data_IF_703974834666
#
_entry.id   IF_703974834666
#
_cell.length_a   1.000
_cell.length_b   1.000
_cell.length_c   1.000
_cell.angle_alpha   90.00
_cell.angle_beta   90.00
_cell.angle_gamma   90.00
#
_symmetry.space_group_name_H-M   'P 1'
#
loop_
_entity.id
_entity.type
_entity.pdbx_description
1 polymer ?
#
# COMPACT_ATOMS: atom_id res chain seq x y z
N UNK A 1 3.66 7.28 8.23
CA UNK A 1 4.37 5.64 8.54
C UNK A 1 5.34 5.56 8.44
N UNK A 2 6.44 4.44 8.91
CA UNK A 2 7.65 4.46 8.83
C UNK A 2 7.90 2.82 8.49
N UNK A 3 8.42 2.16 7.39
CA UNK A 3 8.45 0.86 7.49
C UNK A 3 9.62 0.50 6.93
N UNK A 4 9.89 -0.73 7.92
CA UNK A 4 11.60 -1.08 7.74
C UNK A 4 11.48 -3.17 7.20
N UNK A 5 12.14 -3.04 6.07
CA UNK A 5 12.61 -4.53 5.71
C UNK A 5 13.59 -4.88 5.67
N UNK A 6 13.99 -5.87 6.32
CA UNK A 6 14.80 -7.16 6.49
C UNK A 6 14.72 -7.44 5.28
N UNK A 7 15.66 -7.56 3.97
CA UNK A 7 15.80 -8.36 2.84
C UNK A 7 16.20 -9.21 2.48
N UNK A 8 17.16 -10.11 3.74
CA UNK A 8 17.22 -11.20 3.97
C UNK A 8 16.20 -12.24 4.19
N UNK A 9 15.50 -11.62 5.26
CA UNK A 9 14.84 -12.40 6.31
C UNK A 9 13.39 -12.39 5.51
N UNK A 10 12.93 -11.21 4.70
CA UNK A 10 11.87 -10.87 4.51
C UNK A 10 10.70 -10.46 5.81
N UNK A 11 11.69 -9.80 6.62
CA UNK A 11 10.43 -9.13 7.81
C UNK A 11 10.26 -8.19 7.63
N UNK A 12 8.95 -7.57 7.75
CA UNK A 12 8.31 -6.30 7.63
C UNK A 12 8.30 -5.73 8.79
N UNK A 13 8.50 -4.75 8.97
CA UNK A 13 8.33 -3.87 10.45
C UNK A 13 7.43 -2.60 9.96
N UNK A 14 6.08 -2.34 10.74
CA UNK A 14 5.56 -0.78 10.59
C UNK A 14 4.90 -0.65 11.22
N UNK A 15 5.30 0.64 11.50
CA UNK A 15 4.73 1.62 12.33
C UNK A 15 4.19 3.00 11.92
N UNK A 16 2.64 3.04 12.56
CA UNK A 16 1.84 4.02 11.45
C UNK A 16 1.08 5.03 12.71
N UNK A 17 0.87 5.88 12.44
CA UNK A 17 -0.30 6.89 13.28
C UNK A 17 -0.72 7.73 12.43
N UNK A 18 -2.00 7.52 12.07
CA UNK A 18 -2.94 8.27 11.22
C UNK A 18 -2.40 8.16 9.51
N UNK A 19 -1.78 7.29 9.21
CA UNK A 19 -1.84 7.19 7.94
C UNK A 19 -2.45 5.98 7.21
N UNK A 20 -2.91 5.86 6.26
CA UNK A 20 -3.55 4.77 5.57
C UNK A 20 -2.69 3.49 5.64
N UNK A 21 -3.77 2.33 6.06
CA UNK A 21 -3.02 0.88 6.45
C UNK A 21 -2.34 0.25 4.78
N UNK A 22 -1.15 -0.11 5.19
CA UNK A 22 -0.39 -1.01 4.28
C UNK A 22 -1.10 -2.28 3.44
N UNK A 23 -0.85 -2.80 2.63
CA UNK A 23 -1.46 -4.09 2.51
C UNK A 23 -0.16 -5.16 2.00
N UNK A 24 -0.78 -6.08 2.13
CA UNK A 24 0.25 -7.21 1.91
C UNK A 24 -0.40 -8.15 0.60
N UNK A 25 -0.25 -8.69 -0.49
CA UNK A 25 -1.31 -8.65 -1.35
C UNK A 25 0.00 -10.39 -1.76
N UNK A 26 -0.58 -11.40 -1.23
CA UNK A 26 -0.17 -12.58 -1.88
C UNK A 26 -0.93 -13.19 -2.82
N UNK A 27 -0.66 -14.17 -3.66
CA UNK A 27 -1.08 -14.60 -5.11
C UNK A 27 -2.44 -14.11 -5.20
N UNK A 28 -2.25 -12.81 -5.41
CA UNK A 28 -3.43 -12.31 -6.04
C UNK A 28 -4.37 -12.17 -4.86
N UNK A 29 -4.27 -11.97 -3.55
CA UNK A 29 -5.30 -12.05 -2.60
C UNK A 29 -5.04 -10.96 -1.49
N UNK A 30 -5.32 -10.27 -1.11
CA UNK A 30 -4.84 -9.26 0.58
C UNK A 30 -4.87 -10.33 1.65
N UNK A 31 -3.93 -10.42 2.32
CA UNK A 31 -3.97 -11.73 3.30
C UNK A 31 -3.29 -10.69 4.90
N UNK A 32 -3.16 -9.37 4.40
CA UNK A 32 -2.97 -8.81 5.94
C UNK A 32 -2.92 -7.31 5.72
N UNK A 33 -3.45 -6.60 6.46
CA UNK A 33 -3.40 -4.87 6.34
C UNK A 33 -2.77 -4.73 7.74
N UNK A 34 -2.22 -3.34 7.51
CA UNK A 34 -0.45 -3.19 8.06
C UNK A 34 -0.69 -1.45 8.46
N UNK A 35 -0.99 -1.12 9.11
CA UNK A 35 -1.42 -1.47 10.66
C UNK A 35 -3.06 -1.63 10.55
N UNK A 36 -3.36 -2.53 11.90
CA UNK A 36 -5.32 -2.78 11.42
C UNK A 36 -5.88 -1.20 11.90
N UNK A 37 -6.81 -0.44 10.79
CA UNK A 37 -7.38 0.41 10.62
C UNK A 37 -7.54 1.24 12.03
N UNK A 38 -7.68 1.06 13.29
CA UNK A 38 -7.95 1.08 14.43
C UNK A 38 -6.70 2.31 15.26
N UNK A 39 -5.44 1.95 14.85
CA UNK A 39 -4.01 3.34 15.04
C UNK A 39 -4.52 4.76 15.12
N UNK A 40 -4.96 5.24 16.15
CA UNK A 40 -5.37 6.63 16.59
C UNK A 40 -4.05 8.01 15.65
N UNK A 41 -3.87 8.83 15.31
CA UNK A 41 -3.13 9.52 15.04
C UNK A 41 -1.53 10.02 16.26
N UNK A 42 -1.06 10.25 15.96
CA UNK A 42 -0.19 10.64 17.48
C UNK A 42 -0.26 11.94 17.80
N UNK A 43 -1.04 13.06 17.17
CA UNK A 43 -1.37 14.38 17.52
C UNK A 43 -2.43 14.15 18.26
N UNK A 44 -3.47 13.07 18.57
CA UNK A 44 -4.56 12.93 19.50
C UNK A 44 -4.65 11.95 20.25
N UNK A 45 -4.09 11.12 20.50
CA UNK A 45 -3.63 10.14 21.62
C UNK A 45 -2.91 10.91 22.92
N UNK A 46 -3.14 10.00 24.23
CA UNK A 46 -2.87 9.99 25.06
C UNK A 46 -1.12 9.60 24.89
N UNK A 47 0.11 9.91 25.61
CA UNK A 47 1.50 9.55 25.16
C UNK A 47 1.58 8.03 25.02
N UNK A 48 0.77 7.07 24.61
CA UNK A 48 1.09 5.59 24.19
C UNK A 48 2.03 5.31 23.26
N UNK A 49 2.67 4.66 23.29
CA UNK A 49 3.93 4.46 22.69
C UNK A 49 3.82 3.44 21.15
N UNK A 50 4.12 4.09 20.35
CA UNK A 50 3.61 3.25 18.44
C UNK A 50 3.95 1.99 19.20
N UNK A 51 3.15 1.32 18.19
CA UNK A 51 3.03 -0.06 18.51
C UNK A 51 3.69 -0.29 17.03
N UNK A 52 4.58 -1.79 16.70
CA UNK A 52 5.03 -1.61 15.75
C UNK A 52 4.62 -3.35 15.62
N UNK A 53 4.29 -3.36 14.19
CA UNK A 53 3.48 -4.35 13.73
C UNK A 53 4.46 -5.18 12.53
N UNK A 54 4.65 -6.20 12.89
CA UNK A 54 5.73 -7.10 12.24
C UNK A 54 4.75 -8.09 11.53
N UNK A 55 5.20 -8.29 10.00
CA UNK A 55 4.55 -9.19 8.88
C UNK A 55 5.73 -9.79 8.36
N UNK A 56 5.99 -11.68 8.27
CA UNK A 56 6.53 -12.34 7.61
C UNK A 56 6.25 -12.53 6.18
N UNK A 57 7.06 -12.17 5.60
CA UNK A 57 6.62 -11.89 3.95
C UNK A 57 7.07 -13.33 3.41
N UNK A 58 6.75 -13.94 2.22
CA UNK A 58 6.84 -14.83 1.22
C UNK A 58 7.26 -14.41 0.49
N UNK A 59 8.79 -15.18 -0.01
CA UNK A 59 8.72 -14.67 -1.70
C UNK A 59 8.23 -14.64 -2.59
N UNK A 60 8.05 -13.43 -3.01
CA UNK A 60 7.22 -13.01 -3.91
C UNK A 60 5.90 -12.49 -3.70
N UNK A 61 5.42 -11.94 -2.34
CA UNK A 61 4.50 -11.29 -1.77
C UNK A 61 5.11 -9.81 -2.30
N UNK A 62 3.86 -9.09 -3.00
CA UNK A 62 3.47 -7.85 -2.50
C UNK A 62 3.52 -6.74 -1.85
N UNK A 63 3.90 -5.54 -1.72
CA UNK A 63 3.08 -4.80 -0.41
C UNK A 63 3.06 -3.42 -1.17
N UNK A 64 1.62 -2.88 -0.60
CA UNK A 64 1.10 -1.65 -1.38
C UNK A 64 1.13 -0.78 -0.19
N UNK A 65 1.87 0.72 0.00
CA UNK A 65 1.43 1.87 0.89
C UNK A 65 0.94 2.64 -0.24
N UNK A 66 -0.04 3.69 0.41
CA UNK A 66 -0.52 4.63 -0.40
C UNK A 66 -0.99 5.88 0.64
N UNK A 67 -0.70 7.26 0.29
CA UNK A 67 -1.40 8.21 0.86
C UNK A 67 -3.25 8.40 1.00
N UNK A 68 -3.71 8.74 0.94
CA UNK A 68 -4.95 9.41 1.42
C UNK A 68 -5.40 10.02 0.21
N UNK A 69 -4.63 10.77 -0.21
CA UNK A 69 -5.03 11.67 -1.71
C UNK A 69 -5.60 10.56 -2.52
N UNK A 70 -4.92 9.35 -2.63
CA UNK A 70 -5.22 8.04 -3.87
C UNK A 70 -6.87 7.73 -3.28
N UNK A 71 -7.32 7.67 -1.88
CA UNK A 71 -8.34 6.81 -2.08
C UNK A 71 -9.65 7.82 -1.80
N UNK A 72 -9.06 9.25 -1.53
CA UNK A 72 -9.97 10.49 -1.56
C UNK A 72 -10.15 10.93 -2.52
N UNK A 73 -9.42 10.46 -4.05
CA UNK A 73 -9.07 10.58 -5.47
C UNK A 73 -11.00 10.66 -5.70
N UNK A 74 -11.24 12.22 -5.62
CA UNK A 74 -13.20 12.14 -6.22
C UNK A 74 -13.39 12.63 -7.73
N UNK A 75 -14.25 11.97 -7.89
CA UNK A 75 -14.68 11.94 -9.48
C UNK A 75 -15.34 13.46 -10.07
N UNK A 76 -15.98 14.03 -10.75
CA UNK A 76 -16.70 14.84 -10.84
C UNK A 76 -17.75 15.10 -10.08
N UNK A 77 -18.55 13.81 -9.82
CA UNK A 77 -20.01 13.45 -8.87
C UNK A 77 -19.18 13.66 -7.17
N UNK A 78 -18.20 14.02 -7.01
CA UNK A 78 -17.56 13.69 -5.82
C UNK A 78 -17.44 12.47 -5.17
N UNK A 79 -17.58 11.27 -6.10
CA UNK A 79 -17.09 9.76 -5.61
C UNK A 79 -15.70 9.72 -5.17
N UNK A 80 -15.41 8.88 -4.01
CA UNK A 80 -14.25 9.09 -3.96
C UNK A 80 -13.90 7.90 -4.38
N UNK A 81 -12.11 7.70 -5.00
CA UNK A 81 -11.63 6.46 -5.74
C UNK A 81 -12.04 5.40 -4.92
N UNK A 82 -11.25 5.52 -3.63
CA UNK A 82 -11.88 4.03 -2.58
C UNK A 82 -10.58 3.46 -2.34
N UNK A 83 -10.88 2.56 -0.96
CA UNK A 83 -9.84 1.07 -1.21
C UNK A 83 -10.12 0.11 -1.66
N UNK A 84 -11.61 0.13 -1.90
CA UNK A 84 -11.89 -1.47 -2.81
C UNK A 84 -11.54 -1.18 -3.78
N UNK A 85 -11.91 -0.03 -4.78
CA UNK A 85 -10.94 0.47 -6.33
C UNK A 85 -9.87 -0.11 -6.19
N UNK A 86 -8.72 0.94 -5.14
CA UNK A 86 -7.62 0.90 -5.34
C UNK A 86 -6.97 -1.07 -4.88
N UNK A 87 -7.60 -1.93 -4.33
CA UNK A 87 -7.25 -3.12 -3.96
C UNK A 87 -7.48 -3.78 -5.00
N UNK A 88 -8.70 -3.58 -5.55
CA UNK A 88 -9.11 -4.59 -6.84
C UNK A 88 -8.26 -4.53 -8.09
N UNK A 89 -8.18 -2.72 -8.76
CA UNK A 89 -7.00 -2.80 -9.41
C UNK A 89 -5.66 -3.18 -9.07
N UNK A 90 -5.42 -3.35 -7.98
CA UNK A 90 -4.01 -3.56 -8.02
C UNK A 90 -3.80 -5.02 -8.06
N UNK A 91 -4.66 -5.41 -7.30
CA UNK A 91 -5.14 -7.51 -7.23
C UNK A 91 -4.98 -8.04 -8.84
N UNK A 92 -5.44 -7.06 -9.71
CA UNK A 92 -5.96 -7.63 -11.20
C UNK A 92 -4.68 -7.52 -12.09
N UNK A 93 -4.05 -6.37 -11.96
CA UNK A 93 -2.92 -5.71 -12.47
C UNK A 93 -1.59 -6.55 -11.83
N UNK A 94 -1.83 -7.41 -10.74
CA UNK A 94 -0.24 -8.18 -10.19
C UNK A 94 -0.84 -9.40 -10.90
N UNK A 95 -2.09 -10.07 -11.11
CA UNK A 95 -2.45 -11.40 -11.18
C UNK A 95 -1.67 -11.13 -12.76
N UNK A 96 -1.98 -10.30 -13.72
CA UNK A 96 -1.19 -10.12 -15.30
C UNK A 96 0.03 -10.31 -15.56
N UNK A 97 1.18 -10.91 -14.26
CA UNK A 97 2.48 -10.69 -14.46
C UNK A 97 3.02 -9.55 -14.72
N UNK A 98 2.23 -8.38 -14.82
CA UNK A 98 2.99 -7.28 -14.93
C UNK A 98 3.88 -6.91 -14.02
N UNK A 99 5.51 -5.94 -14.74
CA UNK A 99 6.32 -5.65 -13.76
C UNK A 99 5.58 -4.49 -12.95
N UNK A 100 6.43 -4.15 -11.79
CA UNK A 100 5.79 -3.58 -10.48
C UNK A 100 5.48 -2.27 -11.47
N UNK A 101 6.84 -1.63 -12.05
CA UNK A 101 6.90 -0.32 -12.89
C UNK A 101 5.64 0.08 -13.50
N UNK A 102 5.32 -0.88 -14.20
CA UNK A 102 3.98 -0.96 -15.07
C UNK A 102 2.90 -1.09 -14.29
N UNK A 103 2.27 -1.94 -13.20
CA UNK A 103 1.41 -2.16 -12.29
C UNK A 103 1.28 -0.55 -11.88
N UNK A 104 2.47 -0.17 -11.31
CA UNK A 104 2.32 1.59 -10.99
C UNK A 104 1.88 2.35 -11.39
N UNK A 105 2.31 2.15 -12.93
CA UNK A 105 1.81 3.33 -13.88
C UNK A 105 0.63 2.89 -14.26
N UNK A 106 -0.16 2.15 -14.62
CA UNK A 106 -1.27 1.47 -14.76
C UNK A 106 -2.35 2.15 -13.52
N UNK A 107 -1.86 1.68 -12.41
CA UNK A 107 -2.76 2.31 -11.08
C UNK A 107 -2.86 3.95 -10.95
N UNK A 108 -1.18 4.84 -11.37
CA UNK A 108 -1.25 5.95 -11.41
C UNK A 108 -2.94 6.69 -12.24
N UNK A 109 -2.63 5.85 -13.77
CA UNK A 109 -3.62 6.10 -14.84
C UNK A 109 -5.19 6.21 -14.23
N UNK A 110 -5.32 4.83 -13.89
CA UNK A 110 -6.92 4.51 -13.36
C UNK A 110 -7.12 5.56 -12.32
N UNK A 111 -6.07 6.07 -11.58
CA UNK A 111 -6.46 7.17 -10.52
C UNK A 111 -6.67 8.77 -11.11
N UNK A 112 -6.15 8.86 -11.93
CA UNK A 112 -6.57 10.05 -12.70
C UNK A 112 -7.23 10.31 -13.45
N UNK A 113 -7.67 9.06 -14.50
CA UNK A 113 -8.98 8.96 -14.84
C UNK A 113 -10.53 9.11 -14.03
N UNK A 114 -10.35 8.69 -12.91
CA UNK A 114 -10.94 8.68 -12.57
C UNK A 114 -11.40 10.49 -11.62
N UNK A 115 -10.24 11.41 -12.07
CA UNK A 115 -10.56 12.59 -11.21
C UNK A 115 -10.42 13.28 -12.94
N UNK A 116 -10.99 12.52 -13.76
CA UNK A 116 -11.02 13.77 -15.21
C UNK A 116 -9.42 14.40 -15.44
N UNK A 117 -8.49 13.77 -15.27
CA UNK A 117 -6.97 13.76 -15.09
C UNK A 117 -6.70 15.72 -14.43
N UNK A 118 -7.44 15.78 -13.56
CA UNK A 118 -6.70 17.10 -12.37
C UNK A 118 -6.88 16.10 -11.21
N UNK A 119 -5.60 16.09 -11.15
CA UNK A 119 -5.01 15.10 -9.43
C UNK A 119 -5.38 16.93 -8.16
N UNK A 120 -6.41 16.44 -7.45
CA UNK A 120 -6.78 17.49 -6.13
C UNK A 120 -6.40 17.29 -5.45
N UNK A 121 -5.30 15.94 -4.63
CA UNK A 121 -4.53 16.38 -3.74
C UNK A 121 -2.72 15.69 -3.86
N UNK A 122 -1.98 15.67 -3.55
CA UNK A 122 -0.52 14.93 -3.35
C UNK A 122 -1.12 13.03 -2.79
N UNK A 123 -0.77 12.57 -4.59
CA UNK A 123 -0.78 11.32 -4.46
C UNK A 123 0.30 10.50 -4.13
N UNK A 124 0.45 9.17 -3.59
CA UNK A 124 1.88 8.86 -3.24
C UNK A 124 1.28 7.65 -3.04
N UNK A 125 1.88 6.15 -4.39
CA UNK A 125 1.71 4.65 -4.41
C UNK A 125 3.71 4.60 -3.93
N UNK A 126 3.43 3.37 -3.53
CA UNK A 126 4.59 3.00 -3.16
C UNK A 126 4.47 0.95 -3.11
N UNK A 127 4.91 0.47 -4.35
CA UNK A 127 4.56 -0.48 -4.91
C UNK A 127 5.92 -1.53 -4.56
N UNK A 128 6.08 -2.36 -3.56
CA UNK A 128 7.29 -3.35 -4.08
C UNK A 128 7.10 -4.92 -3.83
N UNK A 129 8.05 -5.47 -3.95
CA UNK A 129 7.65 -7.04 -3.90
C UNK A 129 9.25 -7.37 -3.64
N UNK A 130 8.63 -8.60 -2.29
CA UNK A 130 10.24 -9.29 -1.59
C UNK A 130 10.56 -10.94 -2.46
N UNK A 131 11.53 -10.31 -3.25
CA UNK A 131 12.43 -11.66 -3.60
C UNK A 131 13.54 -11.98 -2.87
N UNK A 132 13.34 -13.26 -2.57
CA UNK A 132 14.55 -13.82 -1.52
C UNK A 132 15.60 -14.07 -2.39
N UNK A 133 16.63 -12.67 -1.44
CA UNK A 133 18.02 -12.80 -2.46
C UNK A 133 18.59 -14.02 -2.55
N UNK A 134 19.63 -14.47 -3.66
CA UNK A 134 20.08 -15.40 -4.16
C UNK A 134 21.21 -15.94 -2.22
N UNK A 135 21.77 -17.09 -2.11
CA UNK A 135 22.84 -17.36 -1.52
C UNK A 135 23.77 -17.11 -1.79
N UNK A 136 24.23 -16.39 -0.45
CA UNK A 136 25.94 -16.27 -0.99
C UNK A 136 26.51 -17.39 -1.17
N UNK A 137 27.73 -17.18 -2.62
CA UNK A 137 28.12 -18.27 -3.03
C UNK A 137 29.75 -18.13 -1.84
#
# INVERSE_FOLDING_TARGET
>A
MLAELDQRTGRLRVISAGHPSGLVIRRGKVVTVLPPPTALPVTLGEHRPPVVIEEALEPGDDVLFYTDGITEAGSRDGEPFGVDRLIDFTVRALADDLPLPETARRLVHAILAHQDNRLQDDATVLLLRWIRPAPEE
#
